data_IF_746417552667
#
_entry.id   IF_746417552667
#
_cell.length_a   1.000
_cell.length_b   1.000
_cell.length_c   1.000
_cell.angle_alpha   90.00
_cell.angle_beta   90.00
_cell.angle_gamma   90.00
#
_symmetry.space_group_name_H-M   'P 1'
#
loop_
_entity.id
_entity.type
_entity.pdbx_description
1 polymer ?
#
# COMPACT_ATOMS: atom_id res chain seq x y z
N UNK A 1 18.01 1.90 -7.80
CA UNK A 1 17.43 3.21 -8.88
C UNK A 1 16.37 3.12 -8.92
N UNK A 2 15.51 2.80 -7.92
CA UNK A 2 13.31 2.77 -8.27
C UNK A 2 12.84 3.71 -7.89
N UNK A 3 13.76 4.66 -6.86
CA UNK A 3 12.83 5.75 -6.72
C UNK A 3 12.83 7.10 -6.97
N UNK A 4 13.49 7.08 -8.33
CA UNK A 4 13.63 8.50 -8.67
C UNK A 4 12.58 8.90 -9.98
N UNK A 5 11.67 8.08 -10.07
CA UNK A 5 10.83 8.11 -10.89
C UNK A 5 9.36 8.38 -10.40
N UNK A 6 9.56 8.74 -9.13
CA UNK A 6 7.88 8.86 -8.26
C UNK A 6 8.46 10.05 -7.88
N UNK A 7 9.73 10.43 -7.30
CA UNK A 7 9.86 11.70 -6.04
C UNK A 7 10.43 12.94 -7.36
N UNK A 8 9.36 13.35 -8.18
CA UNK A 8 9.39 14.23 -9.07
C UNK A 8 9.49 15.62 -8.11
N UNK A 9 10.14 16.41 -8.42
CA UNK A 9 10.64 17.82 -7.84
C UNK A 9 10.66 19.18 -8.54
N UNK A 10 11.03 19.44 -9.87
CA UNK A 10 12.10 19.89 -10.27
C UNK A 10 11.54 20.11 -11.63
N UNK A 11 10.92 19.04 -12.61
CA UNK A 11 11.11 19.56 -13.92
C UNK A 11 10.14 18.38 -15.14
N UNK A 12 8.96 18.54 -14.83
CA UNK A 12 7.94 17.72 -15.35
C UNK A 12 8.39 17.21 -17.07
N UNK A 13 8.85 17.78 -17.85
CA UNK A 13 8.81 17.77 -19.60
C UNK A 13 10.92 16.99 -19.56
N UNK A 14 11.32 17.32 -18.66
CA UNK A 14 12.68 16.64 -18.34
C UNK A 14 12.27 15.03 -18.17
N UNK A 15 11.77 14.69 -17.37
CA UNK A 15 11.11 13.63 -16.44
C UNK A 15 10.63 12.49 -17.34
N UNK A 16 9.22 13.24 -17.77
CA UNK A 16 8.69 12.60 -19.33
C UNK A 16 9.55 12.24 -20.31
N UNK A 17 10.54 12.46 -20.63
CA UNK A 17 11.35 12.14 -21.33
C UNK A 17 12.09 11.39 -21.22
N UNK A 18 12.68 11.03 -19.96
CA UNK A 18 13.32 10.26 -19.24
C UNK A 18 12.83 8.87 -19.35
N UNK A 19 11.39 9.17 -18.47
CA UNK A 19 10.77 7.92 -18.37
C UNK A 19 10.33 6.91 -19.77
N UNK A 20 10.09 7.51 -20.55
CA UNK A 20 9.72 6.84 -21.86
C UNK A 20 11.10 6.78 -22.57
N UNK A 21 12.35 7.22 -22.09
CA UNK A 21 14.11 6.64 -22.74
C UNK A 21 13.66 5.46 -22.14
N UNK A 22 13.56 5.17 -20.76
CA UNK A 22 13.99 4.39 -19.68
C UNK A 22 13.32 3.20 -20.31
N UNK A 23 11.72 3.06 -20.41
CA UNK A 23 10.75 2.45 -21.45
C UNK A 23 11.27 1.69 -22.78
N UNK A 24 11.52 2.68 -23.59
CA UNK A 24 12.79 2.22 -24.81
C UNK A 24 13.66 1.18 -24.48
N UNK A 25 14.44 1.99 -23.77
CA UNK A 25 16.00 0.61 -23.20
C UNK A 25 15.08 -0.75 -22.43
N UNK A 26 14.21 -0.67 -22.16
CA UNK A 26 13.30 -2.20 -21.63
C UNK A 26 13.30 -2.77 -22.56
N UNK A 27 12.53 -1.71 -23.86
CA UNK A 27 11.53 -2.74 -25.08
C UNK A 27 12.90 -3.20 -26.19
N UNK A 28 14.25 -2.14 -26.08
CA UNK A 28 14.96 -2.64 -26.95
C UNK A 28 15.78 -3.72 -26.47
N UNK A 29 15.90 -4.15 -25.17
CA UNK A 29 17.18 -4.51 -24.46
C UNK A 29 16.71 -6.24 -24.11
N UNK A 30 15.33 -6.35 -23.73
CA UNK A 30 14.56 -7.35 -23.26
C UNK A 30 13.14 -7.85 -24.04
N UNK A 31 13.02 -7.30 -25.58
CA UNK A 31 12.43 -7.97 -26.22
C UNK A 31 10.64 -7.76 -25.71
N UNK A 32 9.92 -9.27 -25.91
CA UNK A 32 8.00 -9.00 -25.32
C UNK A 32 8.08 -9.58 -24.49
N UNK A 33 9.32 -10.37 -23.67
CA UNK A 33 9.27 -10.20 -22.42
C UNK A 33 10.17 -9.23 -21.04
N UNK A 34 9.78 -8.28 -21.59
CA UNK A 34 10.59 -7.27 -20.87
C UNK A 34 10.18 -7.31 -19.28
N UNK A 35 8.92 -7.13 -18.55
CA UNK A 35 8.59 -6.96 -17.92
C UNK A 35 8.03 -8.39 -17.07
N UNK A 36 7.37 -8.63 -16.12
CA UNK A 36 6.55 -9.63 -15.48
C UNK A 36 5.42 -9.30 -14.61
N UNK A 37 5.28 -7.99 -14.29
CA UNK A 37 4.71 -7.21 -13.17
C UNK A 37 5.09 -5.76 -13.07
N UNK A 38 4.39 -4.85 -12.40
CA UNK A 38 4.79 -3.92 -11.78
C UNK A 38 4.46 -4.03 -10.31
N UNK A 39 5.24 -3.10 -9.35
CA UNK A 39 5.12 -2.99 -7.97
C UNK A 39 4.70 -1.66 -7.50
N UNK A 40 3.71 -1.12 -7.50
CA UNK A 40 3.16 0.41 -7.09
C UNK A 40 3.70 0.19 -5.40
N UNK A 41 4.79 0.86 -4.86
CA UNK A 41 5.04 1.23 -3.85
C UNK A 41 4.39 3.02 -3.24
N UNK A 42 3.36 2.74 -2.85
CA UNK A 42 3.03 4.23 -1.67
C UNK A 42 2.58 3.95 -0.73
N UNK A 43 3.49 5.41 0.15
CA UNK A 43 3.60 4.90 1.72
C UNK A 43 2.20 5.19 2.34
N UNK A 44 1.69 4.96 3.27
CA UNK A 44 0.13 4.92 3.74
C UNK A 44 -0.01 6.09 4.76
N UNK A 45 1.09 6.96 4.44
CA UNK A 45 1.04 8.45 4.84
C UNK A 45 0.64 9.41 3.65
N UNK A 46 0.41 9.14 2.73
CA UNK A 46 0.13 9.62 1.67
C UNK A 46 -1.69 9.55 1.46
N UNK A 47 -1.94 8.29 2.63
CA UNK A 47 -3.35 8.12 2.04
C UNK A 47 -4.04 9.30 3.55
N UNK A 48 -3.40 9.53 4.05
CA UNK A 48 -4.00 10.66 5.32
C UNK A 48 -4.00 12.30 4.91
N UNK A 49 -3.27 12.09 3.74
CA UNK A 49 -3.58 13.65 2.49
C UNK A 49 -5.22 13.46 2.66
N UNK A 50 -5.69 14.75 2.43
CA UNK A 50 -7.50 14.81 1.49
C UNK A 50 -7.51 13.83 0.33
N UNK A 51 -8.73 13.88 -0.12
CA UNK A 51 -8.82 12.95 -0.96
C UNK A 51 -8.48 13.86 -2.13
N UNK A 52 -8.74 14.81 -2.29
CA UNK A 52 -8.01 15.18 -3.80
C UNK A 52 -7.18 15.07 -3.86
N UNK A 53 -6.01 14.85 -2.63
CA UNK A 53 -4.23 14.32 -2.85
C UNK A 53 -4.52 13.52 -3.23
N UNK A 54 -4.90 12.55 -2.51
CA UNK A 54 -5.31 11.01 -2.53
C UNK A 54 -5.12 10.58 -4.07
N UNK A 55 -6.29 11.55 -4.94
CA UNK A 55 -6.95 11.41 -6.20
C UNK A 55 -5.60 11.65 -6.98
N UNK A 56 -4.79 12.82 -6.71
CA UNK A 56 -3.50 13.76 -7.36
C UNK A 56 -2.65 12.02 -7.36
N UNK A 57 -2.01 11.50 -6.38
CA UNK A 57 -1.24 10.55 -6.37
C UNK A 57 -2.15 9.42 -7.26
N UNK A 58 -3.34 9.04 -6.90
CA UNK A 58 -4.21 7.86 -8.00
C UNK A 58 -3.88 8.15 -9.60
N UNK A 59 -4.03 9.63 -9.87
CA UNK A 59 -4.21 9.92 -11.48
C UNK A 59 -2.50 9.26 -11.92
N UNK A 60 -1.71 10.11 -10.97
CA UNK A 60 -0.09 9.75 -11.56
C UNK A 60 0.21 9.17 -11.93
N UNK A 61 -0.13 8.10 -10.97
CA UNK A 61 0.08 6.34 -11.18
C UNK A 61 -0.30 5.75 -12.03
N UNK A 62 -1.74 6.13 -12.87
CA UNK A 62 -2.59 5.79 -13.56
C UNK A 62 -1.65 6.27 -14.74
N UNK A 63 -1.38 7.18 -15.06
CA UNK A 63 -0.86 7.93 -16.11
C UNK A 63 0.61 6.74 -16.49
N UNK A 64 1.33 6.77 -15.24
CA UNK A 64 2.51 6.09 -15.69
C UNK A 64 2.32 4.45 -16.00
N UNK A 65 0.89 4.28 -15.64
CA UNK A 65 1.14 2.61 -16.17
C UNK A 65 0.69 2.28 -17.58
N UNK A 66 -0.32 4.00 -17.46
CA UNK A 66 -0.70 3.21 -19.26
C UNK A 66 0.42 4.05 -19.88
N UNK A 67 1.47 5.20 -19.92
CA UNK A 67 2.68 5.07 -21.12
C UNK A 67 3.20 3.88 -20.88
N UNK A 68 3.68 3.19 -19.51
CA UNK A 68 4.10 1.32 -19.91
C UNK A 68 3.65 0.49 -20.61
N UNK A 69 2.02 0.91 -20.51
CA UNK A 69 1.51 -0.17 -20.98
C UNK A 69 1.46 0.01 -22.44
N UNK A 70 1.01 1.32 -23.10
CA UNK A 70 1.15 1.74 -24.32
C UNK A 70 2.40 1.60 -25.36
N UNK A 71 3.41 1.77 -24.73
CA UNK A 71 4.96 1.77 -24.78
C UNK A 71 5.54 0.50 -24.81
N UNK A 72 5.28 -0.09 -24.14
CA UNK A 72 5.62 -1.79 -24.29
C UNK A 72 4.63 -2.75 -25.18
N UNK A 73 3.23 -2.35 -25.24
CA UNK A 73 2.18 -3.15 -25.76
C UNK A 73 2.03 -4.39 -24.67
N UNK A 74 2.15 -4.62 -23.80
CA UNK A 74 1.84 -5.66 -22.52
C UNK A 74 1.16 -5.03 -21.72
N UNK A 75 0.46 -5.86 -20.99
CA UNK A 75 -0.68 -5.98 -19.85
C UNK A 75 0.07 -6.48 -18.57
N UNK A 76 0.47 -6.32 -18.08
CA UNK A 76 1.25 -6.38 -16.60
C UNK A 76 0.23 -6.85 -15.28
N UNK A 77 0.23 -7.70 -14.53
CA UNK A 77 -0.05 -7.62 -13.51
C UNK A 77 0.80 -6.26 -12.39
N UNK A 78 -0.54 -5.34 -11.98
CA UNK A 78 0.09 -4.42 -10.67
C UNK A 78 -0.21 -4.62 -9.46
N UNK A 79 1.03 -4.85 -8.61
CA UNK A 79 0.95 -5.06 -7.28
C UNK A 79 1.10 -3.71 -6.43
N UNK A 80 -0.06 -3.10 -5.59
CA UNK A 80 0.03 -2.44 -4.98
C UNK A 80 0.11 -2.96 -3.88
N UNK A 81 1.44 -2.05 -3.55
CA UNK A 81 1.94 -2.04 -2.22
C UNK A 81 1.85 -1.16 -1.07
N UNK A 82 1.13 -1.13 0.26
CA UNK A 82 1.37 0.30 0.54
C UNK A 82 1.99 -0.01 2.11
N UNK A 83 3.06 0.43 1.77
CA UNK A 83 4.52 0.66 2.32
C UNK A 83 4.67 1.57 3.90
N UNK A 84 5.59 1.67 4.56
CA UNK A 84 5.49 2.09 5.94
C UNK A 84 3.60 1.50 6.67
N UNK A 85 3.31 0.85 6.92
CA UNK A 85 2.37 0.73 7.22
C UNK A 85 2.53 0.05 9.59
N UNK A 86 3.96 0.38 9.52
CA UNK A 86 4.05 0.95 11.13
C UNK A 86 3.65 2.27 11.52
N UNK A 87 3.47 2.86 10.42
CA UNK A 87 2.74 4.26 10.55
C UNK A 87 1.36 3.86 10.80
N UNK A 88 0.91 3.21 11.20
CA UNK A 88 -0.50 2.81 11.54
C UNK A 88 -0.54 3.00 13.11
N UNK A 89 -1.12 3.45 13.86
CA UNK A 89 -1.01 3.90 15.16
C UNK A 89 -1.79 2.27 15.55
N UNK A 90 -0.85 1.97 16.83
CA UNK A 90 -0.95 0.48 17.05
C UNK A 90 -0.82 -0.49 16.69
N UNK A 91 0.32 -0.33 15.69
CA UNK A 91 1.26 -1.26 14.73
C UNK A 91 1.85 -2.05 15.41
N UNK A 92 2.78 -1.48 16.02
CA UNK A 92 4.16 -2.22 16.51
C UNK A 92 3.23 -2.87 18.08
N UNK A 93 2.25 -2.40 18.74
CA UNK A 93 1.64 -2.66 19.82
C UNK A 93 1.58 -4.31 19.52
N UNK A 94 0.49 -4.04 17.99
CA UNK A 94 -0.35 -5.45 17.75
C UNK A 94 0.88 -6.64 17.17
N UNK A 95 1.96 -6.47 16.49
CA UNK A 95 3.06 -6.75 15.42
C UNK A 95 4.13 -7.22 16.30
N UNK A 96 4.67 -6.10 17.11
CA UNK A 96 6.21 -5.74 17.41
C UNK A 96 6.47 -7.39 17.98
N UNK A 97 5.83 -8.24 18.55
CA UNK A 97 5.94 -9.52 19.10
C UNK A 97 5.91 -10.45 18.08
N UNK A 98 5.19 -10.21 17.10
CA UNK A 98 5.80 -11.19 15.85
C UNK A 98 7.21 -12.23 15.77
N UNK A 99 6.97 -13.68 15.46
CA UNK A 99 7.83 -14.27 15.45
C UNK A 99 9.00 -13.74 14.01
N UNK A 100 9.70 -14.51 13.83
CA UNK A 100 10.24 -13.75 12.77
C UNK A 100 9.50 -14.81 11.16
N UNK A 101 9.49 -15.96 11.15
CA UNK A 101 8.40 -16.35 9.99
C UNK A 101 7.01 -15.93 10.32
N UNK A 102 6.57 -15.64 11.34
CA UNK A 102 5.21 -14.74 11.17
C UNK A 102 5.56 -13.40 10.72
N UNK A 103 6.20 -12.44 10.87
CA UNK A 103 6.91 -11.26 10.26
C UNK A 103 7.06 -11.54 8.51
N UNK A 104 7.75 -12.39 8.16
CA UNK A 104 7.61 -12.33 6.78
C UNK A 104 6.22 -13.70 6.20
N UNK A 105 5.15 -13.41 6.50
CA UNK A 105 4.03 -13.64 5.89
C UNK A 105 3.39 -12.57 5.09
N UNK A 106 2.80 -13.34 4.31
CA UNK A 106 1.70 -11.91 3.42
C UNK A 106 0.48 -11.72 4.02
N UNK A 107 0.63 -9.93 4.33
CA UNK A 107 -0.13 -9.55 4.59
C UNK A 107 -1.08 -8.44 3.74
N UNK A 108 -2.35 -8.56 3.18
CA UNK A 108 -3.02 -8.07 1.88
C UNK A 108 -4.51 -9.31 1.64
N UNK A 109 -4.22 -8.35 -0.18
CA UNK A 109 -5.35 -9.64 -0.65
C UNK A 109 -4.21 -9.06 -1.92
N UNK A 110 -5.33 -10.95 -2.75
CA UNK A 110 -4.62 -11.01 -3.74
C UNK A 110 -5.58 -12.16 -4.64
N UNK A 111 -5.85 -10.60 -6.31
CA UNK A 111 -6.96 -10.89 -6.38
C UNK A 111 -7.43 -12.35 -7.42
N UNK A 112 -8.36 -12.74 -8.10
CA UNK A 112 -8.78 -13.68 -9.21
C UNK A 112 -7.89 -13.22 -10.54
N UNK A 113 -7.69 -14.04 -11.32
CA UNK A 113 -6.93 -13.37 -12.31
C UNK A 113 -7.91 -12.13 -13.45
N UNK A 114 -9.36 -12.85 -13.28
CA UNK A 114 -10.60 -12.49 -13.94
C UNK A 114 -10.96 -11.88 -12.96
N UNK A 115 -10.70 -11.02 -12.06
CA UNK A 115 -11.35 -10.28 -11.20
C UNK A 115 -11.30 -8.78 -11.06
N UNK A 116 -12.72 -8.40 -11.11
CA UNK A 116 -12.68 -6.97 -11.69
C UNK A 116 -12.79 -6.47 -10.10
N UNK A 117 -11.44 -5.33 -9.82
CA UNK A 117 -11.64 -5.03 -8.31
C UNK A 117 -12.35 -3.50 -8.79
N UNK A 118 -13.53 -3.02 -7.68
CA UNK A 118 -13.84 -1.62 -7.59
C UNK A 118 -13.47 -1.43 -6.22
N UNK A 119 -14.15 -0.41 -5.10
CA UNK A 119 -14.12 0.15 -4.23
C UNK A 119 -14.93 -1.05 -3.38
N UNK A 120 -16.29 -1.58 -4.05
CA UNK A 120 -16.66 -2.50 -2.98
C UNK A 120 -15.70 -3.78 -2.71
N UNK A 121 -15.21 -3.80 -3.35
CA UNK A 121 -14.07 -5.50 -3.45
C UNK A 121 -13.05 -4.94 -2.59
N UNK A 122 -12.75 -3.54 -2.53
CA UNK A 122 -11.24 -3.27 -1.58
C UNK A 122 -11.81 -3.08 -0.50
N UNK A 123 -13.09 -2.60 0.45
CA UNK A 123 -14.34 -2.69 1.40
C UNK A 123 -14.50 -3.65 1.87
N UNK A 124 -14.92 -4.70 1.43
CA UNK A 124 -14.94 -6.30 1.89
C UNK A 124 -13.35 -6.97 2.28
N UNK A 125 -12.41 -6.29 1.29
CA UNK A 125 -11.23 -7.17 1.73
C UNK A 125 -10.78 -6.53 2.72
N UNK A 126 -10.48 -5.10 3.05
CA UNK A 126 -10.01 -4.63 4.21
C UNK A 126 -10.93 -5.23 5.40
N UNK A 127 -12.13 -5.30 5.29
CA UNK A 127 -12.78 -5.62 6.61
C UNK A 127 -12.21 -7.06 7.11
N UNK A 128 -12.37 -7.88 5.89
CA UNK A 128 -11.47 -9.41 5.90
C UNK A 128 -10.45 -9.59 7.02
N UNK A 129 -9.80 -8.47 6.40
CA UNK A 129 -8.24 -8.22 7.19
C UNK A 129 -8.66 -7.48 8.78
N UNK A 130 -9.42 -7.27 9.17
CA UNK A 130 -9.86 -6.54 10.19
C UNK A 130 -10.16 -7.67 11.00
N UNK A 131 -11.39 -8.33 10.47
CA UNK A 131 -12.07 -9.46 11.29
C UNK A 131 -11.18 -10.07 11.38
N UNK A 132 -9.65 -10.91 10.82
CA UNK A 132 -8.90 -11.35 10.95
C UNK A 132 -7.74 -10.94 11.89
N UNK A 133 -7.73 -9.76 12.37
CA UNK A 133 -6.78 -8.72 13.57
C UNK A 133 -7.95 -9.19 14.64
N UNK A 134 -9.20 -9.16 14.73
CA UNK A 134 -10.37 -9.53 15.88
C UNK A 134 -9.83 -10.58 16.65
N UNK A 135 -9.38 -11.94 15.75
CA UNK A 135 -9.86 -13.44 16.62
C UNK A 135 -8.50 -13.41 16.76
N UNK A 136 -7.27 -12.45 16.57
CA UNK A 136 -5.95 -12.53 16.99
C UNK A 136 -5.79 -11.50 18.64
N UNK A 137 -7.44 -10.76 18.89
CA UNK A 137 -7.46 -9.68 19.93
C UNK A 137 -6.93 -10.47 21.30
N UNK A 138 -7.76 -11.20 21.80
CA UNK A 138 -7.70 -12.17 22.79
C UNK A 138 -6.49 -12.50 23.40
N UNK A 139 -5.82 -13.45 22.30
CA UNK A 139 -4.19 -13.63 22.86
C UNK A 139 -3.49 -12.66 22.73
N UNK A 140 -3.21 -11.84 21.88
CA UNK A 140 -2.63 -10.59 22.26
C UNK A 140 -2.42 -9.68 23.21
N UNK A 141 -4.00 -9.75 23.73
CA UNK A 141 -4.08 -9.14 24.94
C UNK A 141 -3.94 -9.72 26.73
N UNK A 142 -3.67 -10.57 26.39
CA UNK A 142 -3.34 -12.05 27.41
C UNK A 142 -2.07 -11.68 28.07
N UNK A 143 -1.44 -11.49 26.13
CA UNK A 143 0.07 -11.98 26.12
C UNK A 143 1.27 -10.23 26.61
N UNK A 144 0.02 -9.58 27.17
CA UNK A 144 0.61 -7.92 27.21
C UNK A 144 0.54 -7.71 28.71
N UNK A 145 1.43 -7.21 29.26
CA UNK A 145 0.98 -6.50 31.04
C UNK A 145 0.74 -5.05 30.45
N UNK A 146 1.25 -4.18 29.57
CA UNK A 146 0.91 -2.93 30.32
C UNK A 146 -0.26 -2.74 29.65
N UNK A 147 -0.99 -1.90 30.51
CA UNK A 147 -2.23 -0.61 30.18
C UNK A 147 -2.35 -0.17 28.95
N UNK A 148 -1.42 0.74 28.63
CA UNK A 148 -1.23 1.30 27.36
C UNK A 148 -1.02 0.55 26.44
N UNK A 149 -0.36 -0.53 26.14
CA UNK A 149 -0.06 -1.45 25.05
C UNK A 149 -1.31 -2.06 24.80
N UNK A 150 -1.96 -2.87 26.14
CA UNK A 150 -2.99 -3.47 25.76
C UNK A 150 -4.03 -2.39 24.84
N UNK A 151 -4.50 -1.24 25.16
CA UNK A 151 -5.77 -0.21 24.72
C UNK A 151 -5.02 0.45 23.28
N UNK A 152 -4.10 0.23 22.68
CA UNK A 152 -3.25 0.11 21.53
C UNK A 152 -3.38 -0.80 20.77
N UNK A 153 -3.09 -2.21 21.30
CA UNK A 153 -3.53 -3.11 20.80
C UNK A 153 -5.22 -3.17 19.94
N UNK A 154 -6.10 -3.17 21.20
CA UNK A 154 -7.37 -2.87 21.29
C UNK A 154 -8.15 -2.25 19.85
N UNK A 155 -7.59 -0.76 19.73
CA UNK A 155 -7.69 -0.16 18.79
C UNK A 155 -7.54 -0.44 17.45
N UNK A 156 -6.06 -1.44 17.45
CA UNK A 156 -5.51 -1.37 15.94
C UNK A 156 -6.61 -2.04 15.10
N UNK A 157 -7.35 -2.65 15.10
CA UNK A 157 -8.18 -3.42 13.59
C UNK A 157 -9.06 -2.09 13.25
N UNK A 158 -9.87 -1.23 14.33
CA UNK A 158 -10.51 -0.08 13.97
C UNK A 158 -9.74 0.67 13.51
N UNK A 159 -7.95 0.75 13.52
CA UNK A 159 -6.95 2.30 12.80
C UNK A 159 -7.07 1.20 11.43
N UNK A 160 -6.98 -0.26 11.21
CA UNK A 160 -7.16 -0.52 9.68
C UNK A 160 -8.42 -0.26 8.96
N UNK A 161 -9.49 -0.75 9.56
CA UNK A 161 -10.46 -0.28 9.32
C UNK A 161 -10.59 1.12 9.10
N UNK A 162 -10.03 2.26 9.75
CA UNK A 162 -10.07 3.30 8.96
C UNK A 162 -9.91 4.04 7.73
N UNK A 163 -8.52 2.98 7.27
CA UNK A 163 -8.04 3.44 6.04
C UNK A 163 -8.91 2.23 4.97
N UNK A 164 -10.13 2.14 5.45
CA UNK A 164 -10.63 1.77 3.85
C UNK A 164 -11.31 2.46 2.87
N UNK A 165 -11.85 3.37 3.39
CA UNK A 165 -12.48 4.70 2.43
C UNK A 165 -11.29 4.98 1.20
N UNK A 166 -10.07 5.76 2.35
CA UNK A 166 -9.01 6.32 1.42
C UNK A 166 -8.18 5.50 0.13
N UNK A 167 -8.34 4.26 1.01
CA UNK A 167 -7.29 2.93 -0.21
C UNK A 167 -8.57 3.09 -1.09
N UNK A 168 -9.86 3.02 -0.82
CA UNK A 168 -11.06 3.18 -2.15
C UNK A 168 -10.83 3.91 -2.93
N UNK A 169 -10.75 5.77 -2.63
CA UNK A 169 -10.23 6.74 -3.37
C UNK A 169 -9.07 6.47 -4.50
N UNK A 170 -7.97 5.70 -3.46
CA UNK A 170 -6.84 5.93 -4.30
C UNK A 170 -6.75 4.42 -5.63
N UNK A 171 -7.88 3.73 -5.09
CA UNK A 171 -7.86 2.70 -6.11
C UNK A 171 -8.71 2.63 -7.45
N UNK A 172 -9.92 3.77 -6.83
CA UNK A 172 -10.67 4.12 -8.03
C UNK A 172 -9.81 5.60 -9.06
N UNK A 173 -9.23 6.20 -8.64
CA UNK A 173 -8.35 7.18 -8.99
C UNK A 173 -7.04 6.58 -10.07
N UNK A 174 -6.30 5.21 -9.31
CA UNK A 174 -5.38 4.22 -10.07
C UNK A 174 -6.16 3.38 -11.18
N UNK A 175 -7.23 2.89 -10.95
CA UNK A 175 -7.91 1.50 -11.88
C UNK A 175 -9.13 1.67 -12.63
N UNK A 176 -9.72 2.72 -11.52
CA UNK A 176 -11.26 2.59 -11.80
C UNK A 176 -11.53 3.21 -13.88
N UNK A 177 -12.85 2.97 -13.88
CA UNK A 177 -13.31 2.80 -15.38
C UNK A 177 -13.02 4.32 -16.23
N UNK A 178 -12.27 3.81 -17.38
CA UNK A 178 -12.05 5.31 -18.18
C UNK A 178 -12.70 4.76 -19.28
N UNK A 179 -13.34 5.91 -20.06
CA UNK A 179 -13.93 5.67 -21.71
C UNK A 179 -12.73 6.06 -22.37
N UNK A 180 -11.40 6.35 -22.50
CA UNK A 180 -10.23 6.50 -23.10
C UNK A 180 -9.13 5.78 -22.70
N UNK A 181 -8.99 4.84 -21.48
CA UNK A 181 -7.61 3.82 -21.23
C UNK A 181 -8.45 2.65 -20.81
N UNK A 182 -8.19 1.57 -21.29
CA UNK A 182 -7.82 0.39 -20.46
C UNK A 182 -7.25 0.63 -19.04
N UNK A 183 -8.30 0.25 -18.08
CA UNK A 183 -7.42 0.04 -16.76
C UNK A 183 -6.68 -0.96 -16.38
N UNK A 184 -5.56 -0.86 -15.90
CA UNK A 184 -4.54 -1.67 -15.22
C UNK A 184 -4.95 -2.87 -14.54
N UNK A 185 -4.08 -4.34 -15.01
CA UNK A 185 -4.48 -5.11 -13.85
C UNK A 185 -4.05 -5.00 -12.44
N UNK A 186 -4.87 -4.96 -11.58
CA UNK A 186 -4.66 -4.70 -10.41
C UNK A 186 -4.78 -6.05 -9.75
N UNK A 187 -3.53 -7.07 -9.53
CA UNK A 187 -3.35 -7.80 -9.32
C UNK A 187 -3.73 -8.20 -7.74
N UNK A 188 -2.98 -7.53 -6.80
CA UNK A 188 -2.60 -7.36 -5.60
C UNK A 188 -3.00 -6.37 -4.80
N UNK A 189 -3.21 -6.34 -3.69
CA UNK A 189 -3.18 -4.99 -2.34
C UNK A 189 -2.70 -5.51 -1.02
N UNK A 190 -1.63 -4.95 -0.91
CA UNK A 190 -0.62 -5.50 0.23
C UNK A 190 -0.45 -4.35 1.21
N UNK A 191 -0.13 -4.34 2.80
CA UNK A 191 0.73 -3.68 3.46
C UNK A 191 2.01 -4.35 3.61
N UNK A 192 3.23 -3.35 4.26
CA UNK A 192 4.25 -4.12 4.16
C UNK A 192 5.03 -2.86 5.72
N UNK A 193 6.13 -3.02 5.89
CA UNK A 193 6.90 -2.11 6.55
C UNK A 193 8.06 -2.20 6.54
N UNK A 194 9.30 -1.82 6.08
CA UNK A 194 10.82 -2.46 5.30
C UNK A 194 11.18 -2.10 6.99
N UNK A 195 11.82 -0.79 6.95
CA UNK A 195 12.42 -0.11 8.00
C UNK A 195 11.46 0.96 8.95
N UNK A 196 11.25 0.90 10.30
CA UNK A 196 10.38 1.84 11.53
C UNK A 196 11.24 3.37 11.32
N UNK A 197 10.70 3.78 10.65
CA UNK A 197 11.28 5.28 10.54
C UNK A 197 9.75 6.40 10.02
N UNK A 198 9.74 7.60 11.36
CA UNK A 198 8.69 8.04 11.58
C UNK A 198 7.72 8.01 13.08
N UNK A 199 6.59 9.17 12.66
CA UNK A 199 5.75 8.97 13.86
C UNK A 199 4.55 8.45 13.27
N UNK A 200 3.74 7.81 14.09
CA UNK A 200 2.78 6.88 13.73
C UNK A 200 1.38 7.34 13.32
N UNK A 201 0.39 7.48 12.28
CA UNK A 201 -0.82 7.89 11.65
C UNK A 201 -1.80 7.56 13.04
N UNK A 202 -2.33 8.46 13.46
CA UNK A 202 -3.47 8.45 13.82
C UNK A 202 -5.09 8.84 13.29
N UNK A 203 -5.38 7.85 12.86
CA UNK A 203 -7.00 8.73 11.93
C UNK A 203 -7.96 8.73 12.55
N UNK A 204 -8.15 7.62 13.81
CA UNK A 204 -9.61 7.61 14.41
C UNK A 204 -9.71 9.00 15.02
N UNK A 205 -8.34 9.39 15.69
CA UNK A 205 -8.42 10.16 16.37
C UNK A 205 -9.04 11.58 15.74
N UNK A 206 -7.57 11.58 14.62
CA UNK A 206 -7.97 12.47 13.74
C UNK A 206 -9.66 12.84 12.90
N UNK A 207 -10.21 12.04 12.42
CA UNK A 207 -11.29 12.04 11.67
C UNK A 207 -12.16 12.49 13.21
N UNK A 208 -12.32 12.06 14.68
CA UNK A 208 -13.17 12.49 15.28
C UNK A 208 -13.04 13.95 15.61
N UNK A 209 -11.44 14.51 15.95
CA UNK A 209 -11.10 15.76 16.07
C UNK A 209 -11.85 16.39 14.99
N UNK A 210 -11.76 16.14 13.55
CA UNK A 210 -12.67 17.38 12.11
C UNK A 210 -13.65 17.12 13.20
N UNK A 211 -14.58 16.24 12.89
CA UNK A 211 -16.12 16.37 13.62
C UNK A 211 -16.54 16.70 14.55
N UNK A 212 -15.75 16.80 15.18
CA UNK A 212 -16.06 17.86 16.68
C UNK A 212 -15.30 19.21 16.73
N UNK A 213 -14.99 19.66 15.67
CA UNK A 213 -14.32 20.66 15.39
C UNK A 213 -12.81 21.38 16.78
N UNK A 214 -12.43 19.96 16.98
CA UNK A 214 -11.32 20.05 18.08
C UNK A 214 -9.83 20.03 17.22
N UNK A 215 -8.68 20.85 17.81
CA UNK A 215 -7.55 21.47 17.22
C UNK A 215 -6.86 19.79 17.21
N UNK A 216 -6.21 19.64 16.00
CA UNK A 216 -4.99 18.42 15.63
C UNK A 216 -4.39 18.59 16.83
N UNK A 217 -3.93 17.15 17.27
CA UNK A 217 -3.57 16.25 18.67
C UNK A 217 -1.77 16.36 17.65
N UNK A 218 -0.68 16.99 17.99
CA UNK A 218 0.53 16.77 17.41
C UNK A 218 0.67 15.13 18.14
N UNK A 219 1.31 14.27 17.04
CA UNK A 219 1.72 12.78 17.39
C UNK A 219 3.07 13.17 17.82
N UNK A 220 3.64 12.46 18.92
CA UNK A 220 5.03 12.19 19.34
C UNK A 220 5.19 10.80 18.85
N UNK A 221 6.58 11.55 18.74
CA UNK A 221 7.69 10.43 18.21
C UNK A 221 7.87 9.27 19.14
N UNK A 222 7.69 8.22 18.91
CA UNK A 222 8.03 6.58 18.91
C UNK A 222 9.42 6.38 19.25
N UNK A 223 9.77 5.75 20.26
CA UNK A 223 11.48 5.58 20.48
C UNK A 223 11.28 4.53 19.38
N UNK A 224 12.78 4.86 19.06
CA UNK A 224 13.31 4.35 18.10
C UNK A 224 13.29 2.40 18.44
N UNK A 225 13.03 2.14 17.53
CA UNK A 225 12.73 -0.04 17.50
C UNK A 225 13.78 -0.29 16.67
N UNK A 226 13.77 -1.42 17.19
CA UNK A 226 14.73 -2.24 16.11
C UNK A 226 14.62 -2.51 14.42
N UNK A 227 15.58 -2.17 13.88
CA UNK A 227 15.31 -2.50 12.11
C UNK A 227 14.55 -3.62 11.77
N UNK A 228 13.27 -4.29 12.12
CA UNK A 228 12.96 -4.98 11.62
C UNK A 228 12.02 -5.02 10.39
N UNK A 229 11.89 -6.11 8.77
CA UNK A 229 10.68 -5.65 8.09
C UNK A 229 9.84 -6.99 8.61
N UNK A 230 8.08 -6.25 8.40
CA UNK A 230 7.27 -7.17 8.22
C UNK A 230 6.90 -6.98 6.69
N UNK A 231 5.78 -8.42 6.41
CA UNK A 231 5.32 -8.53 5.32
C UNK A 231 5.70 -8.39 4.15
N UNK A 232 7.30 -8.33 3.98
CA UNK A 232 7.91 -8.42 2.79
C UNK A 232 8.35 -9.58 2.40
N UNK A 233 9.21 -10.19 3.12
CA UNK A 233 9.60 -11.44 2.20
C UNK A 233 8.90 -12.65 1.66
N UNK A 234 7.82 -13.28 1.98
CA UNK A 234 6.77 -14.28 1.57
C UNK A 234 6.19 -13.42 0.42
N UNK A 235 6.00 -11.93 0.57
CA UNK A 235 5.42 -11.22 -0.54
C UNK A 235 5.91 -11.28 -1.49
N UNK A 236 7.46 -10.63 -1.63
CA UNK A 236 8.23 -10.77 -2.94
C UNK A 236 8.71 -11.85 -3.38
N UNK A 237 9.02 -13.21 -2.50
CA UNK A 237 9.99 -14.27 -3.49
C UNK A 237 8.63 -15.32 -3.47
N UNK A 238 7.69 -15.36 -2.64
CA UNK A 238 6.87 -16.72 -2.74
C UNK A 238 5.30 -16.01 -3.18
N UNK A 239 4.87 -15.05 -3.97
CA UNK A 239 3.97 -14.77 -4.28
C UNK A 239 4.43 -13.68 -5.77
N UNK A 240 4.74 -12.61 -5.68
CA UNK A 240 5.42 -11.49 -6.67
C UNK A 240 6.00 -12.32 -7.71
N UNK A 241 7.26 -12.91 -7.48
CA UNK A 241 8.01 -13.78 -8.27
C UNK A 241 7.76 -14.94 -8.77
N UNK A 242 7.03 -15.72 -8.16
CA UNK A 242 6.17 -16.96 -8.58
C UNK A 242 5.01 -16.65 -9.45
N UNK A 243 4.18 -15.55 -9.65
CA UNK A 243 3.91 -14.67 -10.48
C UNK A 243 4.65 -14.03 -12.05
N UNK A 244 5.53 -14.59 -12.14
CA UNK A 244 6.28 -14.46 -13.23
C UNK A 244 5.29 -15.06 -14.71
N UNK A 245 5.44 -14.30 -15.81
CA UNK A 245 4.84 -14.97 -16.68
C UNK A 245 3.68 -14.59 -16.61
N UNK A 246 2.88 -14.27 -15.60
CA UNK A 246 1.51 -14.08 -16.05
C UNK A 246 0.99 -12.45 -17.00
N UNK A 247 1.95 -11.79 -17.28
CA UNK A 247 1.60 -10.50 -18.36
C UNK A 247 1.34 -10.89 -19.68
N UNK A 248 0.24 -10.29 -20.58
CA UNK A 248 -0.47 -10.94 -21.96
C UNK A 248 -0.20 -9.53 -23.14
#
# INVERSE_FOLDING_TARGET
TAGRYVQQESQPDVDAAEWLGFLDLLKKHRGRRALNGVIVALSIDALSEGDEAIKAHGRKIRRRLAELNDRLEIRLPVYLMLTKADLIKGFEAFFGGLSTASREQVWGTTFALDARVDAKTIEREIATLATQLERRLVPRLEDEDKLAARAEIFRFPAQLTSLSEPIQVLVEAMFGESRYEEAAWLRGLYLTSATQEGAPIDRLTAALSSSFGLPPRRAMPAPRVEKRSFFLKNLLTELIFREAGLGT
#
